data_IF_887035045475
#
_entry.id   IF_887035045475
#
_cell.length_a   1.000
_cell.length_b   1.000
_cell.length_c   1.000
_cell.angle_alpha   90.00
_cell.angle_beta   90.00
_cell.angle_gamma   90.00
#
_symmetry.space_group_name_H-M   'P 1'
#
loop_
_entity.id
_entity.type
_entity.pdbx_description
1 polymer ?
#
# COMPACT_ATOMS: atom_id res chain seq x y z
N UNK A 1 -15.39 -15.84 15.16
CA UNK A 1 -14.64 -14.30 16.61
C UNK A 1 -14.98 -12.98 16.13
N UNK A 2 -16.01 -12.76 16.77
CA UNK A 2 -16.45 -11.51 16.96
C UNK A 2 -16.00 -10.47 17.03
N UNK A 3 -14.91 -9.06 16.32
CA UNK A 3 -14.42 -7.99 17.23
C UNK A 3 -14.91 -6.73 17.82
N UNK A 4 -15.15 -6.35 18.59
CA UNK A 4 -16.28 -5.63 19.10
C UNK A 4 -15.34 -4.23 18.40
N UNK A 5 -17.02 -2.85 18.13
CA UNK A 5 -16.41 -2.33 17.39
C UNK A 5 -15.36 -1.25 17.42
N UNK A 6 -15.14 -1.13 19.50
CA UNK A 6 -14.41 -0.10 19.99
C UNK A 6 -12.97 -0.78 19.97
N UNK A 7 -12.68 -2.43 19.66
CA UNK A 7 -11.64 -2.78 19.67
C UNK A 7 -10.79 -2.38 17.67
N UNK A 8 -11.85 -2.64 16.84
CA UNK A 8 -11.62 -1.86 15.84
C UNK A 8 -11.63 -0.58 15.47
N UNK A 9 -12.55 0.41 16.43
CA UNK A 9 -11.54 1.67 16.28
C UNK A 9 -10.02 2.09 16.46
N UNK A 10 -10.13 1.27 17.75
CA UNK A 10 -8.62 1.57 18.03
C UNK A 10 -7.29 1.05 17.13
N UNK A 11 -7.62 0.00 16.76
CA UNK A 11 -7.06 -0.39 15.86
C UNK A 11 -6.59 0.03 14.40
N UNK A 12 -7.75 0.78 14.27
CA UNK A 12 -7.44 1.78 12.84
C UNK A 12 -6.91 2.49 13.26
N UNK A 13 -7.63 3.34 14.48
CA UNK A 13 -6.61 5.17 14.89
C UNK A 13 -4.58 4.66 14.74
N UNK A 14 -4.78 3.27 15.73
CA UNK A 14 -2.89 3.16 16.20
C UNK A 14 -2.12 2.92 14.86
N UNK A 15 -3.08 2.74 13.21
CA UNK A 15 -2.51 2.25 12.55
C UNK A 15 -2.54 2.95 11.01
N UNK A 16 -3.53 3.68 11.25
CA UNK A 16 -3.68 4.90 10.03
C UNK A 16 -3.22 6.40 10.03
N UNK A 17 -2.54 6.63 11.96
CA UNK A 17 -2.18 8.01 12.05
C UNK A 17 -0.51 7.59 11.57
N UNK A 18 0.71 6.63 11.96
CA UNK A 18 1.63 6.21 10.95
C UNK A 18 1.80 6.05 9.98
N UNK A 19 0.48 5.11 9.33
CA UNK A 19 0.35 4.87 8.07
C UNK A 19 0.36 6.24 6.77
N UNK A 20 -0.63 6.95 7.40
CA UNK A 20 -0.59 8.76 6.65
C UNK A 20 0.40 9.04 6.60
N UNK A 21 1.28 9.47 8.41
CA UNK A 21 2.46 10.11 8.32
C UNK A 21 4.01 9.19 7.25
N UNK A 22 3.19 8.13 6.96
CA UNK A 22 3.87 7.13 5.88
C UNK A 22 3.46 7.93 5.05
N UNK A 23 2.73 7.93 4.13
CA UNK A 23 2.39 8.05 2.97
C UNK A 23 2.73 9.71 2.29
N UNK A 24 2.18 10.68 3.00
CA UNK A 24 2.90 12.11 2.92
C UNK A 24 4.31 11.74 2.55
N UNK A 25 5.35 11.33 3.57
CA UNK A 25 7.13 11.45 3.70
C UNK A 25 7.26 10.67 2.34
N UNK A 26 6.45 9.22 2.07
CA UNK A 26 6.97 8.73 0.68
C UNK A 26 6.69 9.28 -0.25
N UNK A 27 5.77 10.18 -0.76
CA UNK A 27 5.06 10.74 -1.63
C UNK A 27 5.96 11.94 -2.24
N UNK A 28 6.12 12.92 -0.51
CA UNK A 28 7.43 13.59 -0.71
C UNK A 28 8.42 13.79 -1.34
N UNK A 29 9.01 13.16 -0.80
CA UNK A 29 10.52 12.37 -1.86
C UNK A 29 10.50 11.59 -2.80
N UNK A 30 9.24 11.16 -3.43
CA UNK A 30 8.63 10.98 -4.36
C UNK A 30 9.03 11.67 -5.56
N UNK A 31 7.94 12.74 -5.58
CA UNK A 31 8.22 14.21 -6.36
C UNK A 31 8.77 14.95 -5.94
N UNK A 32 9.54 15.18 -4.99
CA UNK A 32 10.87 16.31 -4.63
C UNK A 32 11.85 15.80 -5.37
N UNK A 33 12.24 14.45 -5.56
CA UNK A 33 13.26 13.82 -5.49
C UNK A 33 13.41 13.32 -6.97
N UNK A 34 13.92 14.21 -8.56
CA UNK A 34 13.87 13.66 -9.71
C UNK A 34 14.69 12.54 -9.89
N UNK A 35 15.43 11.94 -9.19
CA UNK A 35 16.05 10.59 -9.03
C UNK A 35 15.00 9.32 -8.79
N UNK A 36 14.20 9.90 -7.77
CA UNK A 36 13.08 9.03 -7.77
C UNK A 36 12.34 8.79 -8.44
N UNK A 37 11.58 9.88 -8.67
CA UNK A 37 10.73 10.29 -10.24
C UNK A 37 10.77 10.13 -11.17
N UNK A 38 11.83 9.79 -11.71
CA UNK A 38 12.21 9.23 -13.28
C UNK A 38 12.14 7.86 -12.89
N UNK A 39 12.77 7.10 -11.86
CA UNK A 39 12.74 5.52 -11.81
C UNK A 39 11.22 5.02 -12.19
N UNK A 40 11.13 4.41 -13.55
CA UNK A 40 9.98 3.82 -13.84
C UNK A 40 9.04 3.50 -13.10
N UNK A 41 10.05 2.04 -12.55
CA UNK A 41 8.87 1.84 -11.17
C UNK A 41 8.61 1.84 -9.95
N UNK A 42 8.68 3.18 -9.83
CA UNK A 42 8.46 4.26 -8.69
C UNK A 42 7.18 5.09 -9.30
N UNK A 43 6.45 4.87 -10.65
CA UNK A 43 5.48 5.58 -10.99
C UNK A 43 4.11 5.00 -10.44
N UNK A 44 4.54 3.51 -10.22
CA UNK A 44 2.85 2.58 -10.16
C UNK A 44 2.77 3.32 -8.13
N UNK A 45 3.89 2.96 -7.84
CA UNK A 45 3.85 3.07 -6.59
C UNK A 45 3.29 4.33 -5.80
N UNK A 46 3.60 5.58 -6.49
CA UNK A 46 3.76 6.94 -6.75
C UNK A 46 1.81 7.01 -6.87
N UNK A 47 1.13 6.44 -7.81
CA UNK A 47 0.01 6.47 -7.76
C UNK A 47 -0.71 5.38 -7.06
N UNK A 48 -0.33 4.55 -6.62
CA UNK A 48 -0.85 3.87 -5.62
C UNK A 48 -0.57 4.59 -4.31
N UNK A 49 0.17 5.17 -3.71
CA UNK A 49 0.17 6.23 -2.50
C UNK A 49 -0.24 7.28 -3.12
N UNK A 50 -0.67 7.59 -3.78
CA UNK A 50 -1.57 9.11 -3.97
C UNK A 50 -3.35 8.37 -3.64
N UNK A 51 -3.82 7.45 -4.19
CA UNK A 51 -5.15 6.53 -4.45
C UNK A 51 -5.12 6.29 -2.80
N UNK A 52 -4.15 5.53 -2.53
CA UNK A 52 -4.17 5.56 -0.91
C UNK A 52 -4.35 6.62 0.24
N UNK A 53 -3.70 7.80 -0.30
CA UNK A 53 -4.11 8.65 0.84
C UNK A 53 -5.52 9.12 0.47
N UNK A 54 -5.93 8.82 -0.51
CA UNK A 54 -7.26 9.85 -0.48
C UNK A 54 -8.25 8.45 -0.13
N UNK A 55 -8.06 7.39 -0.30
CA UNK A 55 -8.59 6.35 0.59
C UNK A 55 -8.66 6.34 1.73
N UNK A 56 -7.55 6.94 2.55
CA UNK A 56 -7.10 6.91 3.85
C UNK A 56 -7.86 8.47 4.32
N UNK A 57 -8.28 9.18 3.61
CA UNK A 57 -8.96 10.84 3.91
C UNK A 57 -10.27 10.47 3.69
N UNK A 58 -11.02 9.85 2.76
CA UNK A 58 -12.14 9.71 2.27
C UNK A 58 -12.83 8.17 3.29
N UNK A 59 -12.52 7.41 3.30
CA UNK A 59 -13.09 6.03 3.28
C UNK A 59 -12.51 5.84 4.89
N UNK A 60 -11.19 5.88 5.26
CA UNK A 60 -10.64 5.41 6.65
C UNK A 60 -11.34 5.80 7.47
N UNK A 61 -11.86 7.52 7.28
CA UNK A 61 -11.84 8.52 8.48
C UNK A 61 -13.62 7.80 9.08
N UNK A 62 -14.22 7.99 7.80
CA UNK A 62 -15.78 7.68 8.02
C UNK A 62 -16.09 5.95 8.17
N UNK A 63 -15.39 5.05 7.85
CA UNK A 63 -15.38 4.07 8.88
C UNK A 63 -14.56 3.76 10.02
N UNK A 64 -13.94 4.86 10.48
CA UNK A 64 -13.27 4.85 11.74
C UNK A 64 -14.39 5.82 12.42
N UNK A 65 -15.24 7.06 12.43
CA UNK A 65 -15.91 7.39 12.61
C UNK A 65 -17.07 6.56 13.04
N UNK A 66 -17.92 5.53 11.92
CA UNK A 66 -18.71 4.82 12.41
C UNK A 66 -18.20 3.58 13.55
N UNK A 67 -17.43 2.84 13.41
CA UNK A 67 -16.84 2.37 14.30
C UNK A 67 -16.97 2.91 16.11
N UNK A 68 -16.39 4.06 16.16
CA UNK A 68 -16.75 4.88 17.05
C UNK A 68 -18.54 5.03 17.70
N UNK A 69 -18.98 5.87 16.41
CA UNK A 69 -20.54 5.64 17.09
C UNK A 69 -21.62 4.71 16.49
N UNK A 70 -20.93 3.60 16.01
CA UNK A 70 -21.82 2.37 15.65
C UNK A 70 -23.15 3.07 14.76
N UNK A 71 -22.90 4.51 13.92
CA UNK A 71 -23.82 4.27 13.14
C UNK A 71 -22.82 5.24 11.95
N UNK A 72 -23.56 5.55 10.35
CA UNK A 72 -22.95 6.44 9.44
C UNK A 72 -22.94 7.81 9.54
N UNK A 73 -21.38 8.44 9.02
CA UNK A 73 -21.79 9.80 9.87
C UNK A 73 -22.79 10.92 9.31
N UNK A 74 -23.90 10.74 8.12
CA UNK A 74 -24.87 11.24 7.85
C UNK A 74 -25.88 10.11 7.34
N UNK A 75 -27.30 9.85 7.83
CA UNK A 75 -28.42 9.29 7.35
C UNK A 75 -29.03 9.50 5.90
N UNK A 76 -28.11 9.60 5.24
CA UNK A 76 -29.28 9.79 3.86
C UNK A 76 -28.60 9.10 2.70
N UNK A 77 -29.47 8.42 1.58
CA UNK A 77 -28.63 7.80 0.83
C UNK A 77 -27.95 8.03 0.12
N UNK A 78 -27.97 9.27 -0.77
CA UNK A 78 -26.83 9.79 -0.94
C UNK A 78 -25.08 9.56 -0.64
N UNK A 79 -25.37 9.61 0.60
CA UNK A 79 -23.93 9.54 1.40
C UNK A 79 -23.73 8.07 1.57
N UNK A 80 -24.80 7.06 1.71
CA UNK A 80 -24.53 5.64 1.76
C UNK A 80 -23.55 5.44 0.32
N UNK A 81 -24.55 5.76 -0.93
CA UNK A 81 -24.02 5.35 -2.44
C UNK A 81 -22.65 6.29 -2.59
N UNK A 82 -22.17 7.03 -2.35
CA UNK A 82 -20.95 7.94 -2.09
C UNK A 82 -20.32 7.12 -1.49
N UNK A 83 -20.45 6.52 -0.60
CA UNK A 83 -19.14 6.22 0.29
C UNK A 83 -19.08 4.65 -0.03
N UNK A 84 -20.38 3.78 -0.39
CA UNK A 84 -19.95 2.45 -1.42
C UNK A 84 -19.34 2.95 -2.16
N UNK A 85 -19.29 4.04 -3.05
CA UNK A 85 -18.49 3.94 -4.44
C UNK A 85 -17.56 4.29 -4.18
N UNK A 86 -16.72 5.19 -3.48
CA UNK A 86 -15.61 5.41 -2.66
C UNK A 86 -14.76 4.24 -2.12
N UNK A 87 -15.90 3.77 -1.62
CA UNK A 87 -14.99 2.28 -0.73
C UNK A 87 -14.87 1.38 -1.88
N UNK A 88 -15.37 0.78 -2.62
CA UNK A 88 -15.09 -0.27 -3.86
C UNK A 88 -14.55 0.47 -4.67
N UNK A 89 -14.52 1.44 -5.37
CA UNK A 89 -13.40 2.02 -6.57
C UNK A 89 -12.04 1.88 -5.80
N UNK A 90 -12.07 2.81 -4.76
CA UNK A 90 -10.96 3.03 -4.26
C UNK A 90 -10.33 1.55 -4.13
N UNK A 91 -10.48 0.58 -2.96
CA UNK A 91 -10.17 -0.94 -3.03
C UNK A 91 -10.21 -1.11 -4.18
N UNK A 92 -11.08 -1.23 -5.81
CA UNK A 92 -10.36 -2.29 -6.82
C UNK A 92 -9.84 -1.73 -7.36
N UNK A 93 -9.24 -0.36 -7.38
CA UNK A 93 -8.10 0.50 -8.38
C UNK A 93 -6.80 -0.09 -7.31
N UNK A 94 -6.56 0.68 -5.53
CA UNK A 94 -5.46 -0.09 -5.53
C UNK A 94 -5.35 -1.91 -5.71
N UNK A 95 -6.06 -2.58 -5.64
CA UNK A 95 -5.67 -4.00 -5.98
C UNK A 95 -5.41 -4.07 -7.38
N UNK A 96 -6.05 -3.67 -8.01
CA UNK A 96 -5.69 -3.59 -10.09
C UNK A 96 -4.46 -3.35 -9.88
N UNK A 97 -3.92 -1.78 -9.61
CA UNK A 97 -2.74 -1.33 -9.72
C UNK A 97 -1.69 -2.28 -8.82
N UNK A 98 -1.53 -2.74 -7.57
CA UNK A 98 -1.30 -3.58 -6.75
C UNK A 98 -0.73 -5.06 -8.22
N UNK A 99 -2.04 -5.76 -8.70
CA UNK A 99 -1.47 -6.63 -9.77
C UNK A 99 -1.05 -6.19 -11.27
N UNK A 100 -1.33 -5.04 -11.74
CA UNK A 100 -0.15 -4.48 -12.23
C UNK A 100 1.19 -4.22 -11.96
N UNK A 101 1.09 -3.64 -10.92
CA UNK A 101 2.64 -3.35 -10.43
C UNK A 101 3.15 -4.60 -10.58
N UNK A 102 2.66 -5.56 -10.28
CA UNK A 102 3.69 -6.84 -9.99
C UNK A 102 3.90 -7.56 -11.62
N UNK A 103 2.96 -7.57 -12.05
CA UNK A 103 3.20 -8.16 -13.79
C UNK A 103 4.18 -6.85 -14.62
N UNK A 104 4.38 -5.30 -14.13
CA UNK A 104 5.24 -4.36 -14.57
C UNK A 104 6.78 -4.82 -14.36
N UNK A 105 7.09 -4.48 -12.54
CA UNK A 105 8.31 -5.17 -12.03
C UNK A 105 8.86 -6.22 -12.73
N UNK A 106 7.64 -7.24 -13.21
CA UNK A 106 8.27 -8.46 -13.61
C UNK A 106 9.12 -8.75 -15.15
N UNK A 107 8.88 -7.66 -15.63
CA UNK A 107 8.70 -7.21 -17.28
C UNK A 107 10.10 -6.04 -17.30
N UNK A 108 10.31 -5.06 -15.95
CA UNK A 108 11.22 -3.93 -15.77
C UNK A 108 12.24 -4.62 -15.77
N UNK A 109 12.47 -6.15 -14.68
CA UNK A 109 13.49 -6.94 -14.71
C UNK A 109 14.10 -7.77 -15.39
N UNK A 110 13.22 -8.20 -16.26
CA UNK A 110 13.80 -9.09 -17.60
C UNK A 110 13.64 -8.52 -18.84
N UNK A 111 13.00 -7.15 -19.18
CA UNK A 111 13.06 -6.51 -20.43
C UNK A 111 13.31 -5.72 -20.84
N UNK A 112 14.27 -4.77 -19.92
CA UNK A 112 14.78 -3.65 -19.78
C UNK A 112 14.82 -3.07 -21.08
N UNK A 113 15.02 -3.81 -22.02
CA UNK A 113 15.27 -2.92 -23.20
C UNK A 113 14.00 -2.02 -24.52
N UNK A 114 12.98 -2.98 -23.39
CA UNK A 114 11.83 -2.94 -23.98
C UNK A 114 11.48 -1.31 -23.99
N UNK A 115 11.96 -0.62 -22.50
CA UNK A 115 11.31 0.36 -21.99
C UNK A 115 12.09 1.60 -22.51
N UNK A 116 13.95 1.20 -23.13
CA UNK A 116 14.15 2.17 -23.72
C UNK A 116 13.49 3.23 -25.13
N UNK A 117 12.80 2.65 -25.73
CA UNK A 117 11.91 3.37 -26.75
C UNK A 117 10.81 3.80 -26.63
N UNK A 118 10.26 5.02 -26.20
CA UNK A 118 9.47 6.14 -25.94
C UNK A 118 8.06 5.31 -26.06
N UNK A 119 7.30 5.14 -27.46
CA UNK A 119 6.52 4.33 -27.80
C UNK A 119 6.07 3.05 -27.18
N UNK A 120 7.50 2.40 -27.11
CA UNK A 120 6.79 1.01 -25.95
C UNK A 120 7.12 1.23 -24.44
N UNK A 121 7.83 2.29 -24.05
CA UNK A 121 7.22 2.67 -22.48
C UNK A 121 5.78 3.58 -22.98
N UNK A 122 5.02 4.21 -23.11
CA UNK A 122 3.75 4.54 -23.26
C UNK A 122 3.03 3.00 -23.54
N UNK A 123 3.34 2.05 -24.27
CA UNK A 123 2.30 1.23 -24.35
C UNK A 123 2.19 0.14 -23.20
N UNK A 124 3.33 -0.56 -22.69
CA UNK A 124 3.71 -1.34 -21.43
C UNK A 124 4.00 -0.39 -20.26
N UNK A 125 3.88 0.84 -20.13
CA UNK A 125 3.99 1.26 -18.60
C UNK A 125 2.29 2.16 -18.69
N UNK A 126 2.28 3.30 -19.31
CA UNK A 126 1.52 4.41 -19.17
C UNK A 126 -0.13 3.77 -19.27
N UNK A 127 -0.26 3.54 -20.38
CA UNK A 127 -1.73 3.07 -21.20
C UNK A 127 -2.04 1.93 -19.70
N UNK A 128 -1.85 1.08 -19.91
CA UNK A 128 -2.50 -0.07 -18.99
C UNK A 128 -2.67 0.34 -17.26
N UNK A 129 -2.01 1.69 -17.05
CA UNK A 129 -2.37 1.93 -15.66
C UNK A 129 -3.42 3.28 -15.94
N UNK A 130 -3.42 3.95 -16.80
CA UNK A 130 -4.62 5.00 -17.54
C UNK A 130 -6.03 4.00 -17.74
N UNK A 131 -5.77 2.57 -18.30
CA UNK A 131 -7.19 1.76 -18.49
C UNK A 131 -7.71 0.92 -17.52
N UNK A 132 -6.79 0.76 -16.35
CA UNK A 132 -7.14 0.20 -14.56
C UNK A 132 -7.77 1.37 -14.18
N UNK A 133 -7.48 2.70 -14.04
CA UNK A 133 -8.32 3.66 -13.81
C UNK A 133 -9.35 4.32 -14.07
N UNK A 134 -9.66 4.18 -15.55
CA UNK A 134 -10.73 4.31 -15.88
C UNK A 134 -11.67 3.00 -16.06
N UNK A 135 -11.15 2.31 -15.83
CA UNK A 135 -11.96 0.84 -15.97
C UNK A 135 -12.53 0.80 -14.29
N UNK A 136 -11.83 1.20 -13.17
CA UNK A 136 -12.23 0.56 -11.72
C UNK A 136 -13.41 2.11 -11.68
N UNK A 137 -13.46 3.33 -12.58
CA UNK A 137 -14.46 4.51 -11.99
C UNK A 137 -15.78 4.45 -12.62
N UNK A 138 -15.35 3.42 -14.10
CA UNK A 138 -16.57 3.35 -15.19
C UNK A 138 -17.40 2.40 -14.48
N UNK A 139 -16.59 1.39 -14.40
CA UNK A 139 -17.18 0.46 -13.49
C UNK A 139 -18.49 0.42 -12.08
N UNK A 140 -17.42 1.21 -11.37
CA UNK A 140 -18.10 1.47 -10.01
C UNK A 140 -19.35 2.46 -10.46
N UNK A 141 -19.35 4.05 -11.33
CA UNK A 141 -20.14 4.42 -11.57
C UNK A 141 -21.42 3.73 -12.31
N UNK A 142 -21.29 2.25 -13.32
CA UNK A 142 -22.44 1.41 -13.78
C UNK A 142 -23.06 1.03 -13.07
N UNK A 143 -22.20 0.20 -11.49
CA UNK A 143 -22.82 -1.06 -10.55
C UNK A 143 -23.43 0.11 -9.52
N UNK A 144 -22.82 1.33 -8.97
CA UNK A 144 -23.52 2.31 -7.69
C UNK A 144 -24.71 3.01 -8.68
N UNK A 145 -24.55 3.85 -9.60
CA UNK A 145 -25.56 4.82 -9.93
C UNK A 145 -26.54 4.14 -11.08
N UNK A 146 -26.36 3.64 -11.71
CA UNK A 146 -27.39 3.30 -12.60
C UNK A 146 -27.81 1.79 -12.68
N UNK A 147 -27.80 0.82 -11.93
CA UNK A 147 -28.12 -0.60 -11.19
C UNK A 147 -28.75 -0.59 -9.54
N UNK A 148 -28.44 0.32 -8.92
CA UNK A 148 -28.73 0.35 -7.75
C UNK A 148 -30.02 0.57 -7.41
N UNK A 149 -30.93 -0.58 -7.04
CA UNK A 149 -32.58 -0.32 -6.62
C UNK A 149 -32.09 0.25 -5.31
N UNK A 150 -32.20 1.14 -4.55
CA UNK A 150 -32.31 1.62 -3.52
C UNK A 150 -33.19 0.99 -2.62
N UNK A 151 -32.90 0.06 -1.95
CA UNK A 151 -33.54 -0.12 -0.60
C UNK A 151 -33.25 0.28 0.05
N UNK A 152 -34.52 0.63 1.13
CA UNK A 152 -33.60 1.65 2.30
C UNK A 152 -32.87 1.32 3.02
N UNK A 153 -31.33 2.21 3.39
CA UNK A 153 -30.31 1.97 3.87
C UNK A 153 -30.78 1.86 5.14
N UNK A 154 -29.89 0.25 6.18
CA UNK A 154 -29.40 0.39 7.51
C UNK A 154 -28.02 0.70 7.61
N UNK A 155 -28.22 2.26 7.98
CA UNK A 155 -27.35 3.04 8.83
C UNK A 155 -26.52 2.87 10.05
N UNK A 156 -27.13 1.83 10.72
CA UNK A 156 -26.44 0.83 11.87
C UNK A 156 -25.88 -0.27 11.14
N UNK A 157 -24.99 -0.75 10.13
CA UNK A 157 -24.71 -1.43 9.79
C UNK A 157 -22.95 -1.03 8.78
N UNK A 158 -21.95 -1.46 9.01
CA UNK A 158 -20.52 -0.55 8.18
C UNK A 158 -21.32 -0.47 6.42
N UNK A 159 -20.43 0.70 5.83
CA UNK A 159 -21.20 0.91 4.82
C UNK A 159 -22.65 0.99 4.41
N UNK A 160 -23.96 1.55 4.96
CA UNK A 160 -24.94 1.13 5.02
C UNK A 160 -25.63 0.05 4.79
N UNK A 161 -24.74 -1.16 5.08
CA UNK A 161 -25.75 -2.36 4.14
C UNK A 161 -26.52 -2.38 3.34
N UNK A 162 -25.72 -1.13 1.95
CA UNK A 162 -26.78 -1.50 1.02
C UNK A 162 -26.44 -2.83 0.41
N UNK A 163 -26.94 -3.98 0.16
CA UNK A 163 -27.61 -5.00 -0.39
C UNK A 163 -28.11 -5.06 -1.74
N UNK A 164 -26.65 -4.38 -2.20
CA UNK A 164 -26.83 -4.74 -3.87
C UNK A 164 -27.86 -6.13 -3.86
N UNK A 165 -28.83 -6.15 -4.28
CA UNK A 165 -29.64 -7.15 -4.60
C UNK A 165 -29.08 -8.22 -5.60
N UNK A 166 -28.39 -8.74 -4.86
CA UNK A 166 -27.73 -10.11 -5.37
C UNK A 166 -28.73 -11.75 -6.06
N UNK A 167 -30.12 -11.04 -5.83
CA UNK A 167 -31.13 -12.19 -6.51
C UNK A 167 -31.23 -12.00 -7.67
N UNK A 168 -31.22 -10.80 -8.26
CA UNK A 168 -31.52 -10.40 -9.75
C UNK A 168 -30.41 -10.63 -11.40
N UNK A 169 -28.97 -10.54 -10.30
CA UNK A 169 -27.78 -10.30 -11.48
C UNK A 169 -26.56 -11.16 -10.89
N UNK A 170 -26.93 -12.74 -10.48
CA UNK A 170 -25.73 -13.72 -10.43
C UNK A 170 -24.56 -13.25 -11.02
N UNK A 171 -24.72 -12.79 -12.30
CA UNK A 171 -23.36 -12.66 -13.47
C UNK A 171 -22.80 -11.53 -12.80
N UNK A 172 -23.12 -10.42 -12.05
CA UNK A 172 -22.64 -8.96 -12.17
C UNK A 172 -21.70 -10.00 -10.85
N UNK A 173 -22.20 -10.28 -9.55
CA UNK A 173 -21.95 -10.59 -8.30
C UNK A 173 -20.39 -11.86 -8.70
N UNK A 174 -20.86 -12.93 -9.73
CA UNK A 174 -19.68 -13.35 -9.91
C UNK A 174 -18.76 -12.82 -10.77
N UNK A 175 -18.79 -12.06 -11.60
CA UNK A 175 -18.02 -10.95 -12.42
C UNK A 175 -16.87 -10.18 -11.38
N UNK A 176 -17.74 -9.58 -10.88
CA UNK A 176 -17.02 -9.08 -9.48
C UNK A 176 -16.15 -10.02 -8.19
N UNK A 177 -16.97 -11.00 -8.25
CA UNK A 177 -15.81 -11.61 -7.26
C UNK A 177 -14.41 -12.89 -8.04
N UNK A 178 -14.82 -12.88 -8.92
CA UNK A 178 -13.59 -13.62 -10.11
C UNK A 178 -12.83 -12.91 -10.55
N UNK A 179 -13.29 -11.26 -11.60
CA UNK A 179 -12.73 -10.79 -12.09
C UNK A 179 -11.77 -9.58 -11.54
N UNK A 180 -12.87 -9.13 -10.89
CA UNK A 180 -12.10 -7.90 -9.76
C UNK A 180 -11.96 -8.03 -8.46
N UNK A 181 -11.63 -9.74 -7.95
CA UNK A 181 -11.10 -9.74 -7.36
C UNK A 181 -10.03 -10.92 -7.24
N UNK A 182 -10.40 -12.21 -7.64
CA UNK A 182 -9.98 -13.28 -7.43
C UNK A 182 -8.39 -12.92 -8.10
N UNK A 183 -8.89 -13.02 -9.29
CA UNK A 183 -7.95 -12.82 -10.66
C UNK A 183 -6.71 -11.76 -10.82
N UNK A 184 -6.98 -10.78 -9.88
CA UNK A 184 -6.14 -9.64 -9.60
C UNK A 184 -4.61 -10.34 -8.60
N UNK A 185 -5.69 -10.77 -7.27
CA UNK A 185 -4.64 -11.48 -5.81
C UNK A 185 -3.76 -12.48 -6.52
N UNK A 186 -4.17 -13.27 -7.07
CA UNK A 186 -3.46 -14.10 -8.38
C UNK A 186 -2.40 -13.84 -8.84
N UNK A 187 -2.58 -13.18 -9.74
CA UNK A 187 -2.07 -12.28 -10.59
C UNK A 187 -0.54 -11.76 -9.53
N UNK A 188 -1.18 -11.15 -8.67
CA UNK A 188 0.04 -10.34 -7.57
C UNK A 188 0.99 -11.71 -6.85
N UNK A 189 -0.20 -12.99 -6.24
CA UNK A 189 0.74 -13.94 -6.17
C UNK A 189 1.92 -14.76 -7.24
N UNK A 190 1.27 -15.36 -8.21
CA UNK A 190 1.82 -15.66 -9.72
C UNK A 190 3.14 -15.19 -9.68
N UNK A 191 2.99 -13.79 -9.91
CA UNK A 191 3.76 -12.66 -10.51
C UNK A 191 5.03 -12.42 -9.50
N UNK A 192 4.58 -12.31 -8.10
CA UNK A 192 5.52 -12.40 -7.03
C UNK A 192 6.19 -13.52 -6.97
N UNK A 193 5.45 -14.68 -6.89
CA UNK A 193 6.26 -15.82 -6.58
C UNK A 193 7.57 -16.19 -7.74
N UNK A 194 6.53 -16.12 -9.13
CA UNK A 194 7.59 -16.05 -10.76
C UNK A 194 9.07 -15.26 -9.93
N UNK A 195 8.72 -13.79 -9.57
CA UNK A 195 9.83 -13.08 -9.61
C UNK A 195 10.93 -14.08 -8.38
N UNK A 196 10.37 -14.25 -7.20
CA UNK A 196 11.05 -14.49 -6.09
C UNK A 196 12.07 -15.94 -6.97
N UNK A 197 11.36 -17.07 -7.54
CA UNK A 197 11.71 -18.23 -8.30
C UNK A 197 13.17 -17.58 -8.90
N UNK A 198 12.61 -16.98 -9.95
CA UNK A 198 13.91 -16.30 -10.95
C UNK A 198 15.24 -15.63 -10.52
N UNK A 199 14.96 -14.84 -9.52
CA UNK A 199 15.83 -13.98 -8.80
C UNK A 199 16.71 -15.24 -8.15
N UNK A 200 15.93 -15.96 -7.64
CA UNK A 200 16.88 -17.14 -6.83
C UNK A 200 17.71 -18.07 -7.82
N UNK A 201 16.96 -18.81 -8.88
CA UNK A 201 17.73 -19.29 -9.97
C UNK A 201 18.93 -18.60 -10.59
N UNK A 202 18.46 -17.17 -10.53
CA UNK A 202 19.74 -16.63 -11.37
C UNK A 202 21.24 -15.83 -10.38
N UNK A 203 20.84 -16.23 -9.09
CA UNK A 203 21.87 -15.75 -8.09
C UNK A 203 22.24 -17.37 -8.11
N UNK A 204 21.97 -18.88 -8.19
CA UNK A 204 22.58 -20.03 -7.98
C UNK A 204 23.33 -19.99 -9.18
N UNK A 205 22.79 -19.53 -10.45
CA UNK A 205 23.49 -20.33 -12.09
C UNK A 205 24.69 -19.46 -12.29
N UNK A 206 24.70 -17.57 -11.94
CA UNK A 206 25.93 -16.86 -12.11
C UNK A 206 26.64 -16.40 -11.80
N UNK A 207 26.96 -16.84 -10.32
CA UNK A 207 27.94 -16.82 -9.22
C UNK A 207 28.52 -15.73 -9.34
N UNK A 208 28.56 -14.61 -9.74
CA UNK A 208 28.91 -13.47 -10.33
C UNK A 208 28.48 -12.22 -9.34
N UNK A 209 28.87 -11.11 -8.99
CA UNK A 209 28.58 -9.99 -8.09
C UNK A 209 28.06 -8.66 -8.68
N UNK A 210 26.53 -9.47 -9.62
CA UNK A 210 25.96 -8.82 -10.19
C UNK A 210 25.01 -7.98 -9.23
N UNK A 211 24.59 -6.69 -9.39
CA UNK A 211 23.61 -5.97 -8.77
C UNK A 211 21.88 -6.55 -8.05
N UNK A 212 22.76 -7.50 -7.21
CA UNK A 212 21.68 -8.71 -6.06
C UNK A 212 21.38 -7.46 -5.17
N UNK A 213 22.19 -6.80 -4.63
CA UNK A 213 21.05 -5.61 -3.63
C UNK A 213 20.12 -4.78 -3.69
N UNK A 214 20.46 -4.39 -4.90
CA UNK A 214 18.68 -3.63 -5.60
C UNK A 214 17.94 -4.46 -6.36
N UNK A 215 18.21 -5.67 -6.52
CA UNK A 215 16.69 -6.62 -7.06
C UNK A 215 16.31 -6.96 -5.93
N UNK A 216 16.75 -7.85 -4.93
CA UNK A 216 16.82 -8.53 -3.74
C UNK A 216 15.61 -7.27 -2.97
N UNK A 217 15.63 -6.51 -2.72
CA UNK A 217 14.69 -5.11 -1.87
C UNK A 217 13.18 -5.07 -2.69
N UNK A 218 13.68 -4.97 -4.28
CA UNK A 218 12.42 -4.59 -4.80
C UNK A 218 11.31 -6.43 -5.08
N UNK A 219 11.58 -7.29 -5.33
CA UNK A 219 11.43 -8.66 -4.86
C UNK A 219 10.92 -8.59 -3.66
N UNK A 220 11.91 -8.65 -2.41
CA UNK A 220 11.12 -8.28 -0.97
C UNK A 220 9.93 -7.63 -0.95
N UNK A 221 9.84 -6.93 -1.52
CA UNK A 221 8.35 -5.61 -1.46
C UNK A 221 7.90 -6.15 -2.41
N UNK A 222 7.61 -6.71 -3.13
CA UNK A 222 6.23 -7.46 -3.97
C UNK A 222 6.30 -9.06 -2.97
N UNK A 223 7.13 -9.24 -2.71
CA UNK A 223 6.75 -10.85 -1.58
C UNK A 223 5.66 -10.01 -0.64
N UNK A 224 6.11 -9.44 0.51
CA UNK A 224 5.64 -8.66 1.59
C UNK A 224 4.11 -8.35 0.73
N UNK A 225 3.89 -7.57 -0.26
CA UNK A 225 2.77 -7.15 -0.77
C UNK A 225 1.73 -8.47 -0.81
N UNK A 226 2.23 -9.59 -1.67
CA UNK A 226 1.43 -10.93 -1.74
C UNK A 226 1.32 -11.31 -0.15
N UNK A 227 2.11 -11.64 0.40
CA UNK A 227 1.88 -12.25 1.84
C UNK A 227 0.33 -11.39 2.77
N UNK A 228 0.80 -9.81 2.45
CA UNK A 228 -0.51 -9.46 3.39
C UNK A 228 -1.88 -9.27 2.71
N UNK A 229 -1.65 -9.57 0.73
CA UNK A 229 -3.00 -9.75 0.47
C UNK A 229 -3.55 -11.12 0.62
N UNK A 230 -3.08 -12.78 0.83
CA UNK A 230 -3.16 -13.34 0.79
C UNK A 230 -3.65 -13.54 2.57
N UNK A 231 -3.04 -12.81 3.54
CA UNK A 231 -2.90 -13.31 4.82
C UNK A 231 -4.95 -12.17 5.32
N UNK A 232 -4.61 -10.95 4.46
CA UNK A 232 -5.72 -10.17 4.89
C UNK A 232 -7.03 -10.06 4.49
N UNK A 233 -6.83 -10.18 2.83
CA UNK A 233 -7.40 -10.34 1.59
C UNK A 233 -8.16 -11.61 1.61
N UNK A 234 -7.69 -12.63 0.63
CA UNK A 234 -8.11 -13.42 0.57
C UNK A 234 -9.32 -14.36 1.29
N UNK A 235 -9.06 -14.45 2.42
CA UNK A 235 -9.94 -14.82 3.20
C UNK A 235 -11.58 -14.09 2.90
N UNK A 236 -11.76 -13.14 3.02
CA UNK A 236 -13.02 -12.05 2.93
C UNK A 236 -13.33 -12.39 1.32
N UNK A 237 -12.78 -12.44 0.33
CA UNK A 237 -12.96 -13.32 -1.16
C UNK A 237 -13.44 -14.43 -1.30
N UNK A 238 -12.92 -15.71 -0.15
CA UNK A 238 -13.57 -16.81 -0.28
C UNK A 238 -14.88 -16.84 0.10
N UNK A 239 -15.31 -15.93 1.48
CA UNK A 239 -16.49 -15.65 1.60
C UNK A 239 -17.34 -15.17 0.87
N UNK A 240 -16.69 -14.17 0.55
CA UNK A 240 -17.93 -13.58 -0.84
C UNK A 240 -18.02 -14.40 -1.96
N UNK A 241 -17.29 -14.80 -2.57
CA UNK A 241 -17.45 -15.98 -3.60
C UNK A 241 -18.80 -17.09 -2.75
N UNK A 242 -18.32 -17.57 -1.66
CA UNK A 242 -18.97 -19.09 -1.15
C UNK A 242 -20.65 -18.19 -1.03
N UNK A 243 -21.08 -16.75 -0.75
CA UNK A 243 -22.29 -16.26 -0.57
C UNK A 243 -22.54 -16.10 -2.25
N UNK A 244 -22.10 -15.67 -3.04
CA UNK A 244 -22.88 -15.56 -4.23
C UNK A 244 -22.76 -17.37 -4.75
N UNK A 245 -22.21 -18.04 -4.29
CA UNK A 245 -23.05 -19.18 -5.15
C UNK A 245 -24.02 -20.22 -4.34
N UNK A 246 -24.24 -19.13 -3.03
CA UNK A 246 -25.79 -19.34 -2.74
C UNK A 246 -25.26 -20.06 -1.30
N UNK A 247 -24.31 -19.57 -0.62
CA UNK A 247 -24.02 -19.99 1.37
C UNK A 247 -25.28 -19.01 1.26
N UNK A 248 -25.63 -19.45 2.72
CA UNK A 248 -26.88 -18.57 3.38
C UNK A 248 -25.84 -18.15 4.27
N UNK A 249 -26.38 -16.68 4.10
CA UNK A 249 -25.88 -15.27 4.55
C UNK A 249 -25.30 -15.33 6.37
N UNK A 250 -26.44 -16.34 7.06
CA UNK A 250 -26.52 -16.64 8.52
C UNK A 250 -24.88 -17.64 8.83
N UNK A 251 -24.36 -18.36 7.52
CA UNK A 251 -23.39 -18.89 8.08
C UNK A 251 -22.46 -18.05 7.25
N UNK A 252 -21.28 -18.04 8.99
CA UNK A 252 -19.65 -17.03 8.72
C UNK A 252 -20.05 -15.88 8.73
N UNK A 253 -21.65 -15.00 8.99
CA UNK A 253 -21.33 -13.62 8.77
C UNK A 253 -20.32 -12.69 9.55
N UNK A 254 -20.26 -13.01 11.21
CA UNK A 254 -19.39 -12.56 11.94
C UNK A 254 -17.96 -12.88 11.29
N UNK A 255 -17.74 -13.94 10.42
CA UNK A 255 -15.93 -14.15 10.17
C UNK A 255 -16.13 -12.82 8.73
N UNK A 256 -16.94 -12.97 8.19
CA UNK A 256 -17.11 -11.76 6.70
C UNK A 256 -16.90 -10.78 7.09
N UNK A 257 -17.53 -10.34 7.95
CA UNK A 257 -16.95 -8.85 8.61
C UNK A 257 -15.70 -8.62 9.59
N UNK A 258 -15.69 -9.45 9.87
CA UNK A 258 -13.76 -9.07 10.74
C UNK A 258 -12.79 -9.49 9.36
N UNK A 259 -13.38 -10.70 8.65
CA UNK A 259 -12.42 -10.76 7.50
C UNK A 259 -12.12 -9.40 6.19
N UNK A 260 -13.49 -8.43 6.40
CA UNK A 260 -14.03 -7.51 5.39
C UNK A 260 -12.81 -6.22 6.43
N UNK A 261 -13.22 -6.51 7.67
CA UNK A 261 -12.55 -5.27 8.21
C UNK A 261 -10.78 -5.34 8.70
N UNK A 262 -10.29 -6.76 8.40
CA UNK A 262 -9.06 -7.08 8.18
C UNK A 262 -8.45 -6.31 7.03
N UNK A 263 -9.53 -6.50 5.59
CA UNK A 263 -8.99 -6.42 4.70
C UNK A 263 -8.45 -4.81 4.15
N UNK A 264 -9.29 -3.60 5.18
CA UNK A 264 -8.72 -2.57 4.92
C UNK A 264 -7.31 -2.32 5.53
N UNK A 265 -6.65 -3.45 6.34
CA UNK A 265 -5.29 -3.12 6.47
C UNK A 265 -4.27 -3.29 5.38
N UNK A 266 -4.61 -3.99 4.32
CA UNK A 266 -3.51 -3.92 3.23
C UNK A 266 -3.76 -2.89 2.84
N UNK A 267 -4.10 -1.80 2.33
CA UNK A 267 -4.13 -0.46 1.86
C UNK A 267 -3.07 -0.11 3.67
N UNK A 268 -3.65 -0.13 4.59
CA UNK A 268 -2.86 0.93 5.58
C UNK A 268 -1.35 0.54 5.78
N UNK A 269 -1.37 -1.10 5.25
CA UNK A 269 0.34 -1.29 5.22
C UNK A 269 1.29 -1.03 3.99
N UNK A 270 0.62 -0.63 2.57
CA UNK A 270 1.27 -0.60 1.95
C UNK A 270 2.57 0.82 2.20
N UNK A 271 2.16 1.77 2.52
CA UNK A 271 2.70 3.21 2.79
C UNK A 271 4.07 2.38 3.37
N UNK A 272 4.48 1.42 4.69
CA UNK A 272 5.20 0.83 5.66
C UNK A 272 6.45 0.08 4.54
N UNK A 273 5.27 -0.51 3.07
CA UNK A 273 6.07 -1.12 2.53
C UNK A 273 7.12 -0.60 1.38
N UNK A 274 6.58 0.49 1.02
CA UNK A 274 7.05 1.17 0.17
C UNK A 274 8.55 2.07 1.00
N UNK A 275 8.10 2.32 2.07
CA UNK A 275 9.33 2.70 2.94
C UNK A 275 10.66 1.79 2.99
N UNK A 276 10.31 0.82 3.35
CA UNK A 276 11.04 -0.31 3.61
C UNK A 276 12.32 -0.87 2.54
N UNK A 277 10.81 -0.90 1.25
CA UNK A 277 12.19 -1.62 0.05
C UNK A 277 12.93 -0.19 -0.33
N UNK A 278 12.56 0.91 -0.16
CA UNK A 278 13.35 2.02 -1.01
C UNK A 278 14.60 2.25 -0.15
N UNK A 279 15.76 1.85 -0.15
CA UNK A 279 16.89 2.04 0.60
C UNK A 279 16.90 3.65 0.92
N UNK A 280 16.77 4.60 -0.20
CA UNK A 280 17.43 5.93 -0.41
C UNK A 280 16.39 6.91 0.54
N UNK A 281 14.79 6.23 0.56
CA UNK A 281 13.77 6.77 1.80
C UNK A 281 14.13 6.19 2.64
N UNK A 282 14.69 5.05 3.46
CA UNK A 282 15.02 4.50 4.34
C UNK A 282 16.63 5.37 4.81
N UNK A 283 17.24 5.56 4.01
CA UNK A 283 18.48 6.35 4.66
C UNK A 283 18.23 7.90 4.64
N UNK A 284 17.29 8.54 4.14
CA UNK A 284 16.41 9.70 4.25
C UNK A 284 15.68 9.72 5.65
N UNK A 285 14.96 8.49 5.63
CA UNK A 285 14.21 9.11 7.04
C UNK A 285 15.28 8.41 8.28
N UNK A 286 16.10 7.64 8.47
CA UNK A 286 17.23 8.08 9.41
C UNK A 286 18.23 9.24 9.79
N UNK A 287 17.97 9.87 8.33
CA UNK A 287 18.78 10.70 8.49
C UNK A 287 17.74 12.31 9.28
N UNK A 288 16.65 11.89 8.95
CA UNK A 288 15.94 13.30 9.83
C UNK A 288 15.72 12.61 11.07
N UNK A 289 15.55 11.61 11.38
CA UNK A 289 15.64 11.41 13.08
C UNK A 289 17.01 11.41 13.75
N UNK A 290 18.24 11.42 13.19
CA UNK A 290 19.33 11.83 13.43
C UNK A 290 19.54 13.16 13.56
N UNK A 291 19.00 13.87 12.52
CA UNK A 291 19.06 15.20 12.93
C UNK A 291 18.27 15.93 14.16
N UNK A 292 16.90 15.16 14.13
CA UNK A 292 16.56 15.62 15.73
C UNK A 292 17.41 15.41 17.13
N UNK A 293 17.64 14.43 16.91
CA UNK A 293 19.23 13.76 18.00
C UNK A 293 19.94 14.64 18.11
N UNK A 294 20.52 15.33 17.05
CA UNK A 294 21.96 16.05 17.27
C UNK A 294 21.58 17.54 17.34
N UNK A 295 20.02 18.21 17.74
CA UNK A 295 19.52 19.04 17.86
C UNK A 295 19.71 19.41 19.41
N UNK A 296 19.26 18.62 20.12
CA UNK A 296 19.79 18.71 21.66
C UNK A 296 21.36 19.00 21.78
N UNK A 297 21.57 20.37 22.29
CA UNK A 297 22.90 20.88 22.40
C UNK A 297 23.53 19.78 23.27
N UNK A 298 24.41 19.49 23.16
CA UNK A 298 25.79 19.19 23.86
C UNK A 298 25.85 19.94 25.21
N UNK A 299 25.34 20.36 26.20
CA UNK A 299 25.64 21.39 27.34
C UNK A 299 27.02 20.82 27.85
N UNK A 300 27.73 21.54 26.76
CA UNK A 300 29.44 21.44 27.28
C UNK A 300 29.66 21.22 28.55
N UNK A 301 29.73 20.40 29.61
CA UNK A 301 30.32 21.29 30.63
C UNK A 301 31.17 21.90 30.96
N UNK A 302 30.64 23.28 31.71
CA UNK A 302 30.91 24.29 31.34
C UNK A 302 32.94 24.23 32.29
N UNK A 303 33.36 23.63 31.39
CA UNK A 303 34.61 23.69 31.71
C UNK A 303 35.64 25.08 32.34
N UNK A 304 35.75 25.19 33.46
CA UNK A 304 36.65 26.39 34.35
C UNK A 304 37.58 26.15 33.15
N UNK A 305 38.29 27.54 33.30
CA UNK A 305 39.75 27.47 32.60
C UNK A 305 40.63 27.01 33.99
N UNK A 306 41.18 26.05 33.86
CA UNK A 306 42.26 25.35 34.73
C UNK A 306 43.44 26.20 33.83
N UNK A 307 43.91 27.19 34.59
CA UNK A 307 44.79 28.08 34.69
C UNK A 307 46.11 27.34 34.54
N UNK A 308 46.75 27.95 33.49
CA UNK A 308 47.86 27.39 32.57
C UNK A 308 49.20 27.42 34.19
N UNK A 309 49.64 26.26 33.99
CA UNK A 309 51.04 26.21 33.83
C UNK A 309 51.89 25.68 33.11
N UNK A 310 52.38 26.70 32.76
CA UNK A 310 53.24 26.87 31.80
C UNK A 310 55.05 25.85 32.09
N UNK A 311 54.81 24.81 31.15
CA UNK A 311 55.76 23.76 31.02
C UNK A 311 56.07 23.97 29.80
N UNK A 312 57.26 25.04 29.63
CA UNK A 312 57.95 25.37 28.35
C UNK A 312 58.94 23.81 28.51
N UNK A 313 59.90 23.90 27.07
CA UNK A 313 61.04 23.21 26.84
C UNK A 313 60.57 21.45 26.30
N UNK A 314 61.36 20.43 25.47
CA UNK A 314 62.34 20.61 25.01
C UNK A 314 62.52 20.62 23.62
N UNK A 315 63.12 21.49 22.48
CA UNK A 315 63.53 21.33 21.24
C UNK A 315 64.13 19.86 20.89
N UNK A 316 63.71 19.30 19.60
CA UNK A 316 64.51 17.99 19.67
C UNK A 316 64.20 17.87 17.39
N UNK A 317 65.12 18.90 16.84
CA UNK A 317 65.57 18.56 15.69
C UNK A 317 66.20 17.47 15.51
N UNK A 318 65.81 15.86 14.97
CA UNK A 318 66.51 15.10 14.16
C UNK A 318 66.36 14.92 12.67
N UNK A 319 67.67 15.34 12.38
CA UNK A 319 68.03 15.19 10.90
C UNK A 319 67.72 13.94 9.88
N UNK A 320 68.15 13.79 9.11
CA UNK A 320 68.61 12.54 8.21
C UNK A 320 67.74 11.58 7.68
N UNK A 321 67.62 11.14 5.99
CA UNK A 321 67.93 10.20 5.29
C UNK A 321 67.01 9.16 4.83
N UNK A 322 66.60 9.33 3.44
CA UNK A 322 67.66 9.31 2.30
C UNK A 322 66.54 8.85 1.23
#
# INVERSE_FOLDING_TARGET
>A
MFIPSIIRFWLFLIVVIPSSFCILFNLYYFLVDRTLRQGLNNHVIIIILIFDFLYNIFNIIWLTYFYYLGNSLSLTPSFCLIWLYIDYTGYLLLLLLAAWGSIERHILIFNKNIFLRKQKRFLFHYLPIIIIIIYSFFYCIIIYFFRSSVIAPNYVKSRCNLTYYTNDTSLIGIWDSLINNILPTLIIVIFSLTLLLRVWYRKYRLGQRFHWRNYKKLTLQSLFISIIYIILYFPSIILNLAYTIGLSSNIGADLYSSTLYLSYFVGLFIPFLSMVSLPELRAKFKKFFRFYRRATPIVAPHILPMNHLDHRRIVGKTHLAK
#
